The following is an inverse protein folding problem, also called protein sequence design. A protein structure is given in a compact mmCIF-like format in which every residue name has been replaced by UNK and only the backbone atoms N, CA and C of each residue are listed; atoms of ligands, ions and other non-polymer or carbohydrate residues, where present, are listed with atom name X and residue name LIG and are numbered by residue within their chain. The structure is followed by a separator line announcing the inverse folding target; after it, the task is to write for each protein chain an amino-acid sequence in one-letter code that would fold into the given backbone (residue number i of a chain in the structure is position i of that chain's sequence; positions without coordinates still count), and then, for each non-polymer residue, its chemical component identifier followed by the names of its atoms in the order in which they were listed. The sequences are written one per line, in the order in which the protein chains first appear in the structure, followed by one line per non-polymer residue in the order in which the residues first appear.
data_IF_991712015427
#
_entry.id   IF_991712015427
#
_cell.length_a   1.000
_cell.length_b   1.000
_cell.length_c   1.000
_cell.angle_alpha   90.00
_cell.angle_beta   90.00
_cell.angle_gamma   90.00
#
_symmetry.space_group_name_H-M   'P 1'
#
loop_
_entity.id
_entity.type
_entity.pdbx_description
1 polymer ?
#
# COMPACT_ATOMS: atom_id res chain seq x y z
N UNK A 1 19.51 -10.54 8.26
CA UNK A 1 19.16 -11.15 9.81
C UNK A 1 18.90 -11.34 10.36
N UNK A 2 20.66 -12.19 11.26
CA UNK A 2 21.12 -12.67 12.27
C UNK A 2 20.74 -11.26 13.59
N UNK A 3 21.01 -10.04 13.10
CA UNK A 3 20.96 -8.85 14.12
C UNK A 3 19.62 -8.67 14.85
N UNK A 4 18.51 -8.78 13.89
CA UNK A 4 17.13 -8.66 13.75
C UNK A 4 16.98 -9.65 14.72
N UNK A 5 17.03 -10.44 14.35
CA UNK A 5 16.68 -12.35 14.97
C UNK A 5 16.92 -12.19 16.35
N UNK A 6 18.51 -11.67 16.86
CA UNK A 6 19.03 -11.72 18.05
C UNK A 6 18.62 -10.74 19.17
N UNK A 7 18.15 -9.45 18.66
CA UNK A 7 17.53 -8.63 18.95
C UNK A 7 16.07 -8.56 19.32
N UNK A 8 15.11 -9.55 18.40
CA UNK A 8 13.99 -9.89 18.29
C UNK A 8 14.15 -11.08 19.89
N UNK A 9 14.98 -11.88 19.96
CA UNK A 9 14.93 -13.09 20.85
C UNK A 9 15.47 -12.14 22.12
N UNK A 10 16.15 -11.47 22.25
CA UNK A 10 16.83 -10.37 23.41
C UNK A 10 15.71 -9.79 24.02
N UNK A 11 14.90 -9.52 23.22
CA UNK A 11 13.63 -8.37 23.55
C UNK A 11 12.33 -9.42 24.27
N UNK A 12 12.46 -10.24 23.49
CA UNK A 12 11.05 -11.11 24.20
C UNK A 12 11.30 -12.15 25.44
N UNK A 13 12.44 -12.10 25.17
CA UNK A 13 13.42 -13.41 26.42
C UNK A 13 13.37 -14.41 26.32
N UNK A 14 12.78 -15.20 25.07
CA UNK A 14 12.63 -16.45 24.41
C UNK A 14 14.16 -16.55 23.47
N UNK A 15 14.40 -17.85 24.04
CA UNK A 15 15.09 -18.96 22.79
C UNK A 15 14.73 -19.24 21.83
N UNK A 16 15.35 -19.46 20.81
CA UNK A 16 14.58 -20.42 19.38
C UNK A 16 14.12 -21.50 20.00
N UNK A 17 14.63 -22.44 20.80
CA UNK A 17 13.96 -23.53 21.38
C UNK A 17 12.44 -23.87 21.81
N UNK A 18 12.46 -22.12 22.42
CA UNK A 18 11.15 -22.04 22.82
C UNK A 18 9.55 -21.37 21.55
N UNK A 19 9.52 -21.49 20.79
CA UNK A 19 9.49 -20.69 19.29
C UNK A 19 8.21 -22.65 19.38
N UNK A 20 7.52 -22.08 19.45
CA UNK A 20 6.90 -23.55 18.15
C UNK A 20 6.54 -23.68 16.92
N UNK A 21 6.46 -22.37 16.30
CA UNK A 21 6.20 -22.47 14.72
C UNK A 21 7.34 -21.52 14.28
N UNK A 22 7.61 -21.43 12.69
CA UNK A 22 8.33 -20.47 12.16
C UNK A 22 7.67 -20.35 10.85
N UNK A 23 7.45 -18.72 10.63
CA UNK A 23 6.94 -18.62 9.71
C UNK A 23 7.37 -17.21 9.17
N UNK A 24 7.69 -17.68 7.32
CA UNK A 24 8.42 -16.68 6.75
C UNK A 24 7.88 -16.61 5.07
N UNK A 25 7.43 -14.57 5.13
CA UNK A 25 6.82 -14.41 3.30
C UNK A 25 7.94 -15.32 2.13
N UNK A 26 6.57 -16.12 1.49
CA UNK A 26 7.13 -16.59 0.51
C UNK A 26 6.95 -15.85 -0.85
N UNK A 27 6.17 -14.87 -0.81
CA UNK A 27 5.71 -13.99 -1.88
C UNK A 27 4.19 -13.17 -2.02
N UNK A 28 4.09 -12.23 -2.75
CA UNK A 28 5.00 -12.00 -3.58
C UNK A 28 6.01 -10.98 -3.04
N UNK A 29 7.15 -10.75 -4.20
CA UNK A 29 8.41 -9.82 -3.50
C UNK A 29 9.40 -10.17 -4.25
N UNK A 30 10.30 -9.29 -4.16
CA UNK A 30 11.94 -9.30 -4.66
C UNK A 30 12.38 -10.33 -4.38
N UNK A 31 12.50 -11.50 -5.35
CA UNK A 31 13.10 -13.02 -5.15
C UNK A 31 14.50 -12.90 -4.55
N UNK A 32 15.32 -11.93 -4.73
CA UNK A 32 16.57 -11.99 -3.57
C UNK A 32 16.26 -11.62 -2.51
N UNK A 33 14.88 -10.98 -2.14
CA UNK A 33 15.06 -10.60 -0.46
C UNK A 33 14.57 -11.80 0.12
N UNK A 34 13.20 -12.10 -0.47
CA UNK A 34 12.44 -13.47 -0.39
C UNK A 34 13.34 -14.78 -0.16
N UNK A 35 14.68 -15.05 -0.66
CA UNK A 35 15.63 -15.80 -0.99
C UNK A 35 15.60 -15.90 0.54
N UNK A 36 16.42 -14.55 1.15
CA UNK A 36 16.97 -14.49 2.40
C UNK A 36 16.20 -14.88 3.57
N UNK A 37 15.02 -14.38 3.40
CA UNK A 37 14.18 -14.79 4.77
C UNK A 37 13.71 -16.20 4.86
N UNK A 38 13.50 -16.82 3.43
CA UNK A 38 13.34 -18.08 3.15
C UNK A 38 13.97 -19.09 3.98
N UNK A 39 15.60 -19.03 3.13
CA UNK A 39 16.49 -19.41 4.15
C UNK A 39 17.21 -19.74 5.18
N UNK A 40 16.35 -18.42 5.83
CA UNK A 40 17.25 -17.97 7.10
C UNK A 40 16.12 -19.19 8.07
N UNK A 41 14.98 -19.14 7.51
CA UNK A 41 13.40 -19.73 8.45
C UNK A 41 13.93 -21.32 7.64
N UNK A 42 13.99 -22.06 6.87
CA UNK A 42 14.73 -23.10 6.71
C UNK A 42 15.52 -23.43 7.63
N UNK A 43 16.59 -22.88 7.50
CA UNK A 43 17.65 -23.62 8.32
C UNK A 43 17.29 -23.75 9.68
N UNK A 44 16.79 -22.25 10.30
CA UNK A 44 15.85 -22.48 11.71
C UNK A 44 15.06 -23.63 12.01
N UNK A 45 14.25 -23.85 11.24
CA UNK A 45 13.11 -24.81 11.49
C UNK A 45 13.66 -26.31 11.17
N UNK A 46 14.66 -26.19 10.13
CA UNK A 46 15.72 -27.96 10.41
C UNK A 46 16.22 -27.94 11.75
N UNK A 47 17.12 -27.32 11.76
CA UNK A 47 18.03 -27.33 13.44
C UNK A 47 17.28 -27.49 14.54
N UNK A 48 16.42 -26.92 14.56
CA UNK A 48 15.28 -26.85 15.63
C UNK A 48 14.14 -27.61 15.61
N UNK A 49 13.78 -28.33 14.76
CA UNK A 49 13.00 -29.36 14.60
C UNK A 49 11.62 -28.56 14.61
N UNK A 50 11.48 -27.58 13.87
CA UNK A 50 10.17 -26.61 14.08
C UNK A 50 9.68 -26.53 12.80
N UNK A 51 8.06 -26.78 12.82
CA UNK A 51 7.16 -26.62 12.03
C UNK A 51 7.46 -24.96 11.34
N UNK A 52 7.45 -25.28 9.97
CA UNK A 52 7.52 -23.97 8.79
C UNK A 52 6.23 -23.80 8.21
N UNK A 53 5.99 -22.73 7.80
CA UNK A 53 4.26 -21.91 7.00
C UNK A 53 5.48 -20.78 6.36
N UNK A 54 4.91 -20.87 5.33
CA UNK A 54 5.30 -20.31 3.81
C UNK A 54 3.27 -18.97 4.24
N UNK A 55 4.19 -17.56 4.05
CA UNK A 55 3.19 -16.23 4.53
C UNK A 55 2.98 -15.83 2.90
N UNK A 56 1.52 -15.63 2.70
CA UNK A 56 1.76 -14.84 1.34
C UNK A 56 1.72 -13.66 1.48
N UNK A 57 2.08 -12.63 1.22
CA UNK A 57 2.84 -11.08 1.98
C UNK A 57 1.62 -10.35 1.97
N UNK A 58 0.71 -10.10 0.73
CA UNK A 58 -0.48 -9.45 0.79
C UNK A 58 -1.75 -10.03 2.09
N UNK A 59 -1.71 -11.28 2.08
CA UNK A 59 -2.92 -11.70 2.84
C UNK A 59 -1.83 -11.22 4.33
N UNK A 60 -0.47 -11.25 4.56
CA UNK A 60 0.02 -10.50 5.57
C UNK A 60 -0.20 -9.01 6.29
N UNK A 61 -0.73 -8.42 5.21
CA UNK A 61 -1.06 -7.08 5.06
C UNK A 61 -2.19 -6.70 5.19
N UNK A 62 -3.62 -7.45 4.80
CA UNK A 62 -5.10 -7.82 5.49
C UNK A 62 -4.71 -8.46 6.57
N UNK A 63 -4.41 -9.07 7.48
CA UNK A 63 -4.39 -9.55 8.44
C UNK A 63 -3.56 -8.85 9.53
N UNK A 64 -2.94 -8.02 8.95
CA UNK A 64 -2.08 -6.81 10.17
C UNK A 64 -3.14 -6.55 10.74
N UNK A 65 -4.09 -5.74 10.08
CA UNK A 65 -5.23 -5.12 10.87
C UNK A 65 -6.09 -5.73 11.89
N UNK A 66 -5.57 -7.13 12.15
CA UNK A 66 -6.22 -8.51 13.23
C UNK A 66 -5.24 -8.50 14.44
N UNK A 67 -4.36 -7.44 14.44
CA UNK A 67 -3.38 -7.65 15.22
C UNK A 67 -3.77 -6.75 16.42
N UNK A 68 -4.51 -5.20 16.13
CA UNK A 68 -5.52 -4.52 16.54
C UNK A 68 -7.06 -4.53 16.78
N UNK A 69 -7.51 -4.77 15.85
CA UNK A 69 -9.49 -4.93 15.70
C UNK A 69 -9.72 -6.24 15.41
N UNK A 70 -10.47 -6.63 15.80
CA UNK A 70 -11.12 -7.91 15.19
C UNK A 70 -12.01 -7.83 13.55
N UNK A 71 -11.99 -8.81 13.04
CA UNK A 71 -12.15 -8.46 11.43
C UNK A 71 -13.58 -9.26 11.34
N UNK A 72 -14.37 -8.08 11.14
CA UNK A 72 -16.39 -8.05 10.44
C UNK A 72 -16.32 -8.61 9.49
N UNK A 73 -17.08 -9.59 8.80
CA UNK A 73 -17.45 -9.99 7.46
C UNK A 73 -19.36 -10.02 6.79
N UNK A 74 -19.10 -10.18 5.92
CA UNK A 74 -17.97 -9.06 4.60
C UNK A 74 -17.31 -8.00 5.20
N UNK A 75 -15.99 -8.27 4.67
CA UNK A 75 -15.28 -6.84 4.72
C UNK A 75 -14.99 -6.43 3.25
N UNK A 76 -14.48 -5.18 3.04
CA UNK A 76 -13.65 -4.98 2.21
C UNK A 76 -12.51 -4.67 3.12
N UNK A 77 -11.31 -4.62 1.56
CA UNK A 77 -9.88 -4.12 1.71
C UNK A 77 -9.77 -3.35 0.92
N UNK A 78 -9.02 -2.49 0.87
CA UNK A 78 -8.14 -1.35 0.12
C UNK A 78 -7.07 -1.44 0.13
N UNK A 79 -6.40 -2.38 -0.06
CA UNK A 79 -4.84 -2.53 -0.23
C UNK A 79 -4.06 -1.80 -1.15
N UNK A 80 -3.24 -0.78 -0.68
CA UNK A 80 -2.51 0.83 -0.92
C UNK A 80 -1.07 0.65 -0.91
N UNK A 81 -0.15 0.45 -1.32
CA UNK A 81 1.34 0.16 -1.34
C UNK A 81 1.69 0.77 -2.32
N UNK A 82 3.15 0.28 -2.91
CA UNK A 82 3.64 1.24 -3.35
C UNK A 82 3.73 0.55 -4.69
N UNK A 83 3.52 -0.86 -4.85
CA UNK A 83 3.33 -1.84 -5.93
C UNK A 83 1.61 -1.98 -6.14
N UNK A 84 0.74 -1.59 -5.27
CA UNK A 84 -0.68 -3.03 -5.47
C UNK A 84 -1.50 -1.51 -4.92
N UNK A 85 -2.46 -1.27 -5.57
CA UNK A 85 -4.05 -0.77 -5.60
C UNK A 85 -4.61 -1.50 -5.78
N UNK A 86 -5.82 -2.36 -4.59
CA UNK A 86 -6.53 -3.22 -5.26
C UNK A 86 -8.15 -2.83 -4.00
N UNK A 87 -9.10 -2.85 -4.43
CA UNK A 87 -10.30 -3.34 -3.83
C UNK A 87 -10.80 -4.78 -3.65
N UNK A 88 -10.40 -5.68 -2.64
CA UNK A 88 -10.70 -7.14 -2.28
C UNK A 88 -12.47 -7.35 -1.41
N UNK A 89 -13.18 -7.71 -1.90
CA UNK A 89 -14.06 -8.17 -0.89
C UNK A 89 -13.88 -9.29 -0.24
N UNK A 90 -14.25 -9.66 0.92
CA UNK A 90 -14.07 -10.60 2.04
C UNK A 90 -15.03 -11.38 2.22
N UNK A 91 -15.58 -12.20 2.00
CA UNK A 91 -16.83 -13.16 3.05
C UNK A 91 -16.48 -13.39 3.90
N UNK A 92 -15.12 -13.95 4.32
CA UNK A 92 -14.68 -14.84 5.66
C UNK A 92 -13.56 -15.07 5.53
N UNK A 93 -12.67 -15.21 7.03
CA UNK A 93 -11.24 -15.57 6.97
C UNK A 93 -11.13 -16.53 5.74
N UNK A 94 -9.74 -15.87 5.05
CA UNK A 94 -9.03 -16.26 3.97
C UNK A 94 -9.85 -16.17 2.58
N UNK A 95 -10.93 -15.98 2.54
CA UNK A 95 -12.13 -16.08 1.61
C UNK A 95 -12.45 -14.64 0.58
N UNK A 96 -10.99 -14.27 0.02
CA UNK A 96 -10.61 -13.31 -0.78
C UNK A 96 -11.19 -13.03 -2.08
N UNK A 97 -11.69 -12.03 -2.71
CA UNK A 97 -12.05 -11.90 -3.89
C UNK A 97 -11.63 -10.34 -4.68
N UNK A 98 -10.44 -10.20 -5.54
CA UNK A 98 -10.40 -9.01 -5.89
C UNK A 98 -11.30 -8.39 -6.85
N UNK A 99 -11.89 -7.49 -6.35
CA UNK A 99 -13.49 -7.06 -7.27
C UNK A 99 -13.18 -5.74 -7.96
N UNK A 100 -11.67 -4.96 -7.42
CA UNK A 100 -11.08 -4.00 -8.84
C UNK A 100 -9.57 -3.83 -8.20
N UNK A 101 -8.63 -3.23 -9.15
CA UNK A 101 -7.02 -3.29 -9.47
C UNK A 101 -7.14 -2.43 -10.06
N UNK A 102 -5.80 -1.58 -10.19
CA UNK A 102 -5.12 -0.65 -10.86
C UNK A 102 -4.87 -1.92 -12.38
N UNK A 103 -5.29 -0.55 -13.17
CA UNK A 103 -4.57 -1.38 -14.69
C UNK A 103 -3.70 -0.72 -15.18
N UNK A 104 -2.97 0.15 -14.47
CA UNK A 104 -1.39 1.05 -14.63
C UNK A 104 -0.32 0.85 -13.28
N UNK A 105 -0.42 2.17 -12.62
CA UNK A 105 0.12 2.40 -11.96
C UNK A 105 -0.45 2.18 -10.57
N UNK A 106 0.85 1.68 -9.53
CA UNK A 106 -0.24 1.52 -7.87
C UNK A 106 -0.28 3.28 -7.36
N UNK A 107 -1.14 3.42 -6.40
CA UNK A 107 -0.91 4.81 -6.10
C UNK A 107 0.43 5.24 -5.60
N UNK A 108 0.91 4.26 -5.11
CA UNK A 108 2.52 4.56 -4.24
C UNK A 108 3.27 4.87 -5.49
N UNK A 109 3.78 3.95 -6.30
CA UNK A 109 4.15 4.54 -7.63
C UNK A 109 3.71 6.09 -8.01
N UNK A 110 2.88 6.33 -8.03
CA UNK A 110 2.75 7.66 -8.58
C UNK A 110 2.94 8.72 -7.55
N UNK A 111 2.79 8.50 -6.28
CA UNK A 111 3.73 9.19 -5.30
C UNK A 111 5.08 9.53 -5.47
N UNK A 112 5.91 8.31 -5.38
CA UNK A 112 7.40 8.70 -5.60
C UNK A 112 7.35 9.36 -7.20
N UNK A 113 6.62 9.07 -8.11
CA UNK A 113 7.29 9.51 -9.40
C UNK A 113 6.84 11.01 -9.59
N UNK A 114 5.73 11.70 -8.72
CA UNK A 114 5.57 12.87 -8.92
C UNK A 114 6.17 13.42 -7.70
N UNK A 115 7.07 12.94 -6.51
CA UNK A 115 7.82 13.65 -5.87
C UNK A 115 9.26 13.63 -6.09
N UNK A 116 9.61 12.52 -7.40
CA UNK A 116 10.64 12.89 -7.95
C UNK A 116 10.77 14.01 -8.92
N UNK A 117 9.42 14.22 -9.49
CA UNK A 117 9.66 15.54 -10.75
C UNK A 117 9.44 16.79 -9.93
N UNK A 118 9.06 16.84 -8.95
CA UNK A 118 9.49 17.72 -7.44
C UNK A 118 10.36 18.25 -6.96
N UNK A 119 11.84 17.27 -7.11
CA UNK A 119 12.98 17.46 -6.94
C UNK A 119 12.65 16.97 -5.15
N UNK A 120 11.91 15.79 -4.63
CA UNK A 120 11.97 15.79 -3.43
C UNK A 120 12.47 14.85 -3.18
N UNK A 121 13.08 14.09 -2.11
CA UNK A 121 13.64 12.85 -1.51
C UNK A 121 12.86 11.66 -1.64
N UNK A 122 13.34 10.93 -1.47
CA UNK A 122 12.13 9.12 -1.60
C UNK A 122 12.51 8.76 0.05
N UNK A 123 11.49 8.39 0.81
CA UNK A 123 9.72 7.60 -0.21
C UNK A 123 9.28 9.55 -0.43
N UNK A 124 8.55 9.05 -1.21
CA UNK A 124 7.89 10.61 -1.76
C UNK A 124 6.42 10.72 -0.99
N UNK A 125 6.21 9.72 -0.97
CA UNK A 125 4.20 9.54 -0.10
C UNK A 125 4.78 10.68 1.36
N UNK A 126 5.07 10.19 2.10
CA UNK A 126 5.55 11.12 3.76
C UNK A 126 5.61 12.56 3.51
N UNK A 127 6.55 12.74 1.82
CA UNK A 127 6.93 14.09 1.94
C UNK A 127 5.68 14.85 1.38
N UNK A 128 5.15 14.25 0.39
CA UNK A 128 3.68 14.95 -0.32
C UNK A 128 2.62 15.64 0.53
N UNK A 129 2.69 14.38 1.53
CA UNK A 129 1.89 14.51 2.53
C UNK A 129 1.90 15.57 3.40
N UNK A 130 2.74 15.60 4.04
CA UNK A 130 3.14 17.01 4.89
C UNK A 130 3.04 18.23 4.27
N UNK A 131 3.31 18.47 2.84
CA UNK A 131 3.57 19.53 1.90
C UNK A 131 1.78 19.92 1.39
N UNK A 132 1.06 18.78 1.24
CA UNK A 132 -0.31 18.88 1.20
C UNK A 132 -1.07 19.43 2.08
N UNK A 133 -0.87 19.17 3.56
CA UNK A 133 -1.43 19.75 4.59
C UNK A 133 -1.46 21.18 4.66
N UNK A 134 -0.62 21.74 4.00
CA UNK A 134 0.14 23.53 3.94
C UNK A 134 -0.63 24.04 2.60
N UNK A 135 -1.37 22.70 1.55
CA UNK A 135 -1.68 23.51 0.67
C UNK A 135 -3.45 23.74 0.37
N UNK A 136 -3.43 23.90 -0.92
CA UNK A 136 -5.11 23.61 -0.94
C UNK A 136 -5.15 23.30 -2.11
N UNK A 137 -6.25 22.62 -2.77
CA UNK A 137 -6.97 21.83 -3.91
C UNK A 137 -7.15 23.04 -4.95
N UNK A 138 -6.25 23.46 -5.51
CA UNK A 138 -6.67 24.78 -6.70
C UNK A 138 -6.20 24.72 -7.76
N UNK A 139 -5.47 23.41 -7.98
CA UNK A 139 -4.94 22.78 -9.47
C UNK A 139 -6.08 21.75 -9.97
N UNK A 140 -6.81 22.25 -11.03
CA UNK A 140 -7.83 21.11 -11.42
C UNK A 140 -6.87 19.91 -12.22
N UNK A 141 -6.34 18.75 -11.37
CA UNK A 141 -5.73 17.59 -11.88
C UNK A 141 -6.95 16.71 -12.19
N UNK A 142 -6.86 15.64 -13.28
CA UNK A 142 -8.24 15.11 -13.79
C UNK A 142 -8.43 13.76 -12.65
N UNK A 143 -9.52 13.23 -11.69
CA UNK A 143 -10.05 12.09 -11.25
C UNK A 143 -10.29 11.37 -12.47
N UNK A 144 -8.95 10.46 -12.68
CA UNK A 144 -9.06 9.57 -13.70
C UNK A 144 -10.11 8.01 -13.28
N UNK A 145 -10.55 7.89 -14.59
CA UNK A 145 -11.38 6.77 -14.50
C UNK A 145 -12.36 6.50 -13.38
N UNK A 146 -13.69 7.68 -13.37
CA UNK A 146 -14.70 7.59 -12.67
C UNK A 146 -15.71 7.26 -13.27
N UNK A 147 -15.93 7.66 -14.70
CA UNK A 147 -16.61 7.55 -15.30
C UNK A 147 -17.30 6.32 -15.87
N UNK A 148 -16.50 5.31 -15.75
CA UNK A 148 -17.06 3.85 -15.52
C UNK A 148 -18.13 3.57 -14.55
N UNK A 149 -18.78 2.12 -14.63
CA UNK A 149 -19.17 1.63 -13.34
C UNK A 149 -18.37 1.00 -12.55
N UNK A 150 -17.24 -0.07 -12.93
CA UNK A 150 -16.18 -0.52 -12.28
C UNK A 150 -15.50 0.22 -11.51
N UNK A 151 -14.93 -0.88 -10.28
CA UNK A 151 -14.22 -0.71 -9.60
C UNK A 151 -12.58 -0.81 -9.44
N UNK A 152 -12.32 -1.00 -10.78
CA UNK A 152 -10.89 -0.86 -11.03
C UNK A 152 -10.40 0.60 -11.15
N UNK A 153 -8.91 1.18 -11.33
CA UNK A 153 -8.18 2.17 -11.20
C UNK A 153 -7.16 1.80 -12.36
N UNK A 154 -7.00 3.87 -12.65
CA UNK A 154 -6.07 3.65 -13.25
C UNK A 154 -4.90 5.47 -12.95
N UNK A 155 -3.88 5.47 -13.11
CA UNK A 155 -3.73 6.90 -12.37
C UNK A 155 -2.42 7.37 -13.41
N UNK A 156 -2.28 6.58 -14.60
CA UNK A 156 -0.86 6.75 -15.19
C UNK A 156 -1.53 8.24 -16.01
N UNK A 157 -2.39 8.52 -16.72
CA UNK A 157 -2.85 9.57 -16.81
C UNK A 157 -2.61 10.90 -16.04
N UNK A 158 -3.24 10.53 -14.63
CA UNK A 158 -3.32 11.66 -13.82
C UNK A 158 -1.59 12.15 -13.63
N UNK A 159 -1.03 11.38 -13.44
CA UNK A 159 0.77 11.22 -13.55
C UNK A 159 1.41 12.07 -14.53
N UNK A 160 0.80 11.38 -15.84
CA UNK A 160 1.48 12.37 -17.16
C UNK A 160 1.99 13.24 -17.03
N UNK A 161 -0.34 13.86 -16.71
CA UNK A 161 -0.78 15.19 -16.65
C UNK A 161 0.03 16.34 -15.77
N UNK A 162 0.43 15.84 -14.29
CA UNK A 162 0.88 16.38 -13.73
C UNK A 162 2.29 16.32 -13.93
N UNK A 163 3.08 15.56 -14.36
CA UNK A 163 4.83 15.67 -14.62
C UNK A 163 4.57 16.72 -16.09
N UNK A 164 3.52 16.67 -16.87
CA UNK A 164 3.86 17.49 -17.93
C UNK A 164 3.66 18.94 -17.16
N UNK A 165 2.81 19.38 -16.52
CA UNK A 165 2.59 20.29 -15.88
C UNK A 165 3.88 21.02 -15.14
N UNK A 166 4.44 20.20 -14.30
CA UNK A 166 5.87 20.88 -13.74
C UNK A 166 6.68 20.91 -14.37
N UNK A 167 6.92 20.13 -15.91
CA UNK A 167 8.12 20.30 -16.72
C UNK A 167 7.60 21.86 -17.47
N UNK A 168 6.39 21.90 -17.88
CA UNK A 168 6.46 23.16 -18.42
C UNK A 168 5.94 24.52 -17.86
N UNK A 169 5.96 24.23 -17.08
CA UNK A 169 5.86 25.46 -15.73
C UNK A 169 7.27 26.00 -15.06
N UNK A 170 7.59 27.50 -14.95
CA UNK A 170 9.05 28.04 -14.47
C UNK A 170 8.86 27.36 -12.74
N UNK A 171 10.33 26.75 -12.32
CA UNK A 171 10.63 26.33 -11.33
C UNK A 171 10.36 27.52 -10.15
N UNK A 172 10.35 28.85 -10.59
CA UNK A 172 10.23 29.70 -9.41
C UNK A 172 8.40 29.58 -9.19
N UNK A 173 7.65 28.92 -9.97
CA UNK A 173 6.41 29.07 -9.94
C UNK A 173 6.56 27.86 -9.36
N UNK A 174 6.57 26.90 -9.58
CA UNK A 174 6.48 25.70 -8.95
C UNK A 174 7.03 25.55 -7.53
N UNK A 175 8.28 25.82 -7.05
CA UNK A 175 8.66 25.82 -5.73
C UNK A 175 7.80 26.98 -5.05
N UNK A 176 7.23 28.14 -5.29
CA UNK A 176 6.16 28.74 -4.62
C UNK A 176 4.82 28.16 -4.53
N UNK A 177 3.89 27.33 -5.48
CA UNK A 177 2.95 26.27 -5.51
C UNK A 177 2.93 25.18 -4.74
N UNK A 178 4.22 24.99 -4.50
CA UNK A 178 4.37 23.43 -4.58
C UNK A 178 3.48 22.57 -3.28
N UNK A 179 2.87 23.16 -2.25
CA UNK A 179 2.11 22.31 -1.10
C UNK A 179 0.81 22.64 -1.90
N UNK A 180 0.63 23.38 -2.88
CA UNK A 180 -1.02 23.21 -3.59
C UNK A 180 -1.09 22.10 -4.40
N UNK A 181 0.41 22.02 -5.28
CA UNK A 181 0.50 21.15 -6.03
C UNK A 181 0.42 19.54 -5.75
N UNK A 182 1.27 19.66 -4.18
CA UNK A 182 0.56 18.04 -3.50
C UNK A 182 -0.49 17.60 -3.29
N UNK A 183 -1.55 19.10 -2.80
CA UNK A 183 -2.53 19.23 -1.98
C UNK A 183 -3.64 18.96 -3.18
N UNK A 184 -3.62 19.39 -4.79
CA UNK A 184 -4.51 19.25 -5.48
C UNK A 184 -4.06 17.61 -6.18
N UNK A 185 -2.77 16.97 -6.27
CA UNK A 185 -2.56 16.04 -6.11
C UNK A 185 -3.30 14.82 -5.60
N UNK A 186 -2.83 14.80 -4.10
CA UNK A 186 -3.40 13.99 -3.02
C UNK A 186 -5.19 13.78 -3.46
N UNK A 187 -5.47 15.05 -3.19
CA UNK A 187 -7.34 15.37 -3.40
C UNK A 187 -7.70 14.62 -4.80
N UNK A 188 -7.39 14.78 -5.78
CA UNK A 188 -7.26 13.83 -6.89
C UNK A 188 -7.58 12.60 -6.86
N UNK A 189 -6.37 11.71 -6.04
CA UNK A 189 -6.30 10.78 -5.84
C UNK A 189 -7.35 9.85 -4.93
N UNK A 190 -7.69 10.70 -3.75
CA UNK A 190 -8.06 10.14 -2.81
C UNK A 190 -9.72 10.44 -3.10
N UNK A 191 -10.33 11.35 -4.53
CA UNK A 191 -11.98 11.22 -4.55
C UNK A 191 -11.95 9.96 -5.41
N UNK A 192 -10.83 9.53 -6.11
CA UNK A 192 -10.95 7.78 -7.07
C UNK A 192 -10.94 7.28 -5.80
N UNK A 193 -10.22 6.73 -4.93
CA UNK A 193 -10.37 6.10 -4.17
C UNK A 193 -11.40 5.93 -3.27
N UNK A 194 -12.11 7.08 -2.70
CA UNK A 194 -13.39 7.18 -1.78
C UNK A 194 -14.83 6.76 -2.51
N UNK A 195 -14.83 7.20 -4.16
CA UNK A 195 -15.48 6.82 -5.27
C UNK A 195 -15.77 5.68 -5.33
N UNK A 196 -14.56 4.79 -5.56
CA UNK A 196 -14.79 3.53 -5.83
C UNK A 196 -14.83 2.71 -4.78
N UNK A 197 -14.59 3.10 -3.38
CA UNK A 197 -15.01 2.27 -2.03
C UNK A 197 -16.60 2.39 -2.25
N UNK A 198 -17.19 3.65 -2.07
CA UNK A 198 -18.39 4.06 -1.94
C UNK A 198 -18.90 3.30 -2.83
N UNK A 199 -18.87 2.49 -4.49
CA UNK A 199 -19.59 2.06 -5.23
C UNK A 199 -19.66 0.92 -4.84
N UNK A 200 -18.36 0.23 -3.65
CA UNK A 200 -17.95 -1.26 -3.71
C UNK A 200 -18.90 -1.78 -2.40
N UNK A 201 -18.81 -0.47 -1.16
CA UNK A 201 -20.09 -0.41 -0.08
C UNK A 201 -21.66 -0.96 -0.77
N UNK A 202 -21.88 -0.39 -1.63
CA UNK A 202 -23.09 -0.28 -2.30
C UNK A 202 -23.46 -1.50 -3.07
N UNK A 203 -22.98 -2.05 -3.40
CA UNK A 203 -22.65 -3.64 -4.44
C UNK A 203 -22.60 -4.39 -3.60
N UNK A 204 -21.89 -4.17 -2.34
CA UNK A 204 -21.30 -6.04 -1.71
C UNK A 204 -21.77 -5.16 0.15
N UNK A 205 -22.62 -4.62 0.36
CA UNK A 205 -23.14 -4.63 1.76
C UNK A 205 -22.24 -5.03 2.80
N UNK A 206 -20.99 -4.36 2.92
CA UNK A 206 -20.28 -4.26 3.78
C UNK A 206 -20.18 -4.05 4.95
N UNK A 207 -19.71 -4.59 5.67
CA UNK A 207 -19.64 -4.49 7.53
C UNK A 207 -18.70 -3.89 7.93
N UNK A 208 -17.53 -3.96 7.34
CA UNK A 208 -16.21 -3.48 7.51
C UNK A 208 -15.35 -2.77 6.44
N UNK A 209 -14.91 -1.73 5.97
CA UNK A 209 -13.56 -1.58 5.16
C UNK A 209 -12.23 -1.33 6.25
N UNK A 210 -11.33 -2.14 5.49
CA UNK A 210 -10.32 -2.38 5.87
C UNK A 210 -9.19 -1.74 5.19
N UNK A 211 -8.08 -0.60 5.67
CA UNK A 211 -7.24 0.05 4.47
C UNK A 211 -5.72 -0.20 5.06
N UNK A 212 -4.85 -0.87 4.32
CA UNK A 212 -3.90 -1.63 4.46
C UNK A 212 -2.35 -0.90 3.57
N UNK A 213 -1.52 -1.12 3.99
CA UNK A 213 -0.37 -0.81 2.97
C UNK A 213 0.23 0.62 3.29
N UNK A 214 1.46 0.94 2.91
CA UNK A 214 2.26 1.54 2.92
C UNK A 214 1.83 3.04 2.78
N UNK A 215 0.22 3.52 1.72
CA UNK A 215 -0.52 4.48 1.39
C UNK A 215 -1.14 4.69 2.45
N UNK A 216 -1.63 3.28 2.99
CA UNK A 216 -2.74 3.82 4.05
C UNK A 216 -2.91 4.73 4.71
#
# INVERSE_FOLDING_TARGET
ITLILKKALTKSKLKIKDIDLIAATQGPGLISSLFVGINTANTLAYIYNKPLIGVNHLIGHIYSAQIEYDLKFPSLVLLISGGHTELIFMSNHFELKTVGSTLDDAVGEVYDKIARHLNLNYPGGPIIEKKADKGQDIFNFTRPYLKNKNLNFSFSGLKSQIINFISQTPKNFISKNINNICASFQESISDVLIEKIKRAIEKFSIKQLIIVGGVA
#
